data_IF_514903998332
#
_entry.id   IF_514903998332
#
_cell.length_a   1.000
_cell.length_b   1.000
_cell.length_c   1.000
_cell.angle_alpha   90.00
_cell.angle_beta   90.00
_cell.angle_gamma   90.00
#
_symmetry.space_group_name_H-M   'P 1'
#
loop_
_entity.id
_entity.type
_entity.pdbx_description
1 polymer ?
#
# COMPACT_ATOMS: atom_id res chain seq x y z
N UNK A 1 9.04 6.62 6.30
CA UNK A 1 8.00 6.60 7.06
C UNK A 1 8.78 6.43 8.46
N UNK A 2 8.27 7.21 9.66
CA UNK A 2 8.89 6.84 10.82
C UNK A 2 10.51 6.53 10.50
N UNK A 3 11.35 7.10 10.00
CA UNK A 3 12.85 6.83 10.25
C UNK A 3 12.84 6.18 8.68
N UNK A 4 12.45 5.08 8.34
CA UNK A 4 12.34 3.97 7.19
C UNK A 4 12.06 4.63 6.05
N UNK A 5 13.01 4.36 5.36
CA UNK A 5 13.17 4.37 3.84
C UNK A 5 12.73 3.92 2.91
N UNK A 6 11.26 4.43 1.96
CA UNK A 6 11.07 3.74 0.96
C UNK A 6 11.41 3.91 -0.56
N UNK A 7 12.44 3.07 -0.79
CA UNK A 7 13.00 3.73 -2.30
C UNK A 7 14.69 2.72 -2.06
N UNK A 8 15.15 2.14 -3.10
CA UNK A 8 16.51 1.95 -3.43
C UNK A 8 16.91 2.99 -3.79
N UNK A 9 18.23 4.05 -4.11
CA UNK A 9 18.88 4.30 -4.61
C UNK A 9 20.56 3.47 -4.64
N UNK A 10 20.67 3.39 -6.17
CA UNK A 10 22.01 2.73 -5.92
C UNK A 10 23.42 3.46 -5.20
N UNK A 11 23.10 4.98 -4.66
CA UNK A 11 24.21 5.50 -4.41
C UNK A 11 24.04 5.05 -2.48
N UNK A 12 22.71 4.70 -2.02
CA UNK A 12 22.11 4.30 -0.93
C UNK A 12 21.74 3.42 -0.29
N UNK A 13 22.33 2.25 -0.31
CA UNK A 13 21.71 0.80 0.15
C UNK A 13 20.98 0.70 1.35
N UNK A 14 19.73 0.32 0.69
CA UNK A 14 18.63 0.19 1.40
C UNK A 14 17.64 -1.31 1.98
N UNK A 15 18.11 -1.66 3.45
CA UNK A 15 18.05 -3.34 3.73
C UNK A 15 16.67 -3.33 3.28
N UNK A 16 16.05 -4.78 2.71
CA UNK A 16 14.49 -4.94 2.26
C UNK A 16 13.64 -5.34 3.78
N UNK A 17 14.31 -5.37 4.96
CA UNK A 17 13.24 -5.25 6.06
C UNK A 17 12.87 -3.75 6.65
N UNK A 18 13.93 -2.87 6.20
CA UNK A 18 13.60 -0.84 6.15
C UNK A 18 12.60 -0.93 5.56
N UNK A 19 12.72 -1.53 3.93
CA UNK A 19 11.18 -1.10 3.18
C UNK A 19 10.20 -1.49 3.30
N UNK A 20 10.12 -3.14 4.05
CA UNK A 20 8.83 -3.55 4.01
C UNK A 20 8.11 -2.94 5.50
N UNK A 21 8.83 -3.02 6.46
CA UNK A 21 8.44 -1.46 7.66
C UNK A 21 7.99 -1.03 7.78
N UNK A 22 8.37 0.31 6.39
CA UNK A 22 8.00 1.02 5.82
C UNK A 22 6.67 0.82 5.07
N UNK A 23 6.50 -0.21 4.11
CA UNK A 23 5.05 -0.68 3.90
C UNK A 23 4.15 -1.22 5.00
N UNK A 24 4.45 -1.91 6.05
CA UNK A 24 4.06 -2.16 7.02
C UNK A 24 3.00 -1.09 7.75
N UNK A 25 3.67 0.05 8.16
CA UNK A 25 3.77 1.55 8.81
C UNK A 25 2.44 2.01 7.65
N UNK A 26 2.32 2.26 6.46
CA UNK A 26 1.66 2.89 5.12
C UNK A 26 0.00 1.87 5.65
N UNK A 27 0.72 0.20 5.53
CA UNK A 27 -1.23 -0.35 5.93
C UNK A 27 -1.73 -0.32 6.83
N UNK A 28 -0.63 0.21 7.55
CA UNK A 28 -1.61 -0.10 8.89
C UNK A 28 -2.13 1.59 8.95
N UNK A 29 -1.49 3.10 8.72
CA UNK A 29 -1.91 4.16 8.91
C UNK A 29 -3.01 4.05 8.42
N UNK A 30 -3.47 3.62 6.64
CA UNK A 30 -4.55 3.55 6.19
C UNK A 30 -5.94 2.76 6.47
N UNK A 31 -5.49 1.75 6.64
CA UNK A 31 -6.36 0.91 8.52
C UNK A 31 -7.02 1.82 8.65
N UNK A 32 -6.00 1.96 9.65
CA UNK A 32 -6.77 2.88 10.84
C UNK A 32 -7.61 4.19 10.55
N UNK A 33 -6.77 4.82 9.43
CA UNK A 33 -8.06 6.01 9.02
C UNK A 33 -9.22 5.59 8.51
N UNK A 34 -9.28 4.45 7.50
CA UNK A 34 -10.59 3.79 6.73
C UNK A 34 -11.17 3.69 8.34
N UNK A 35 -10.97 2.73 9.07
CA UNK A 35 -11.33 2.33 10.46
C UNK A 35 -12.34 3.67 11.21
N UNK A 36 -11.41 5.14 11.30
CA UNK A 36 -12.42 6.42 11.93
C UNK A 36 -13.07 6.42 10.89
N UNK A 37 -12.75 6.47 9.61
CA UNK A 37 -13.94 7.50 9.08
C UNK A 37 -15.35 6.33 8.70
N UNK A 38 -15.03 4.88 9.53
CA UNK A 38 -15.72 4.00 8.91
C UNK A 38 -16.11 3.43 7.57
N UNK A 39 -14.77 3.77 6.56
CA UNK A 39 -15.03 3.26 5.22
C UNK A 39 -14.16 1.93 5.47
N UNK A 40 -15.29 1.48 4.61
CA UNK A 40 -15.29 -0.45 3.65
C UNK A 40 -14.42 -0.37 2.59
N UNK A 41 -13.64 -0.90 2.48
CA UNK A 41 -12.75 -0.84 1.07
C UNK A 41 -13.83 -2.07 -0.15
N UNK A 42 -13.79 -1.91 -1.12
CA UNK A 42 -14.82 -2.89 -1.90
C UNK A 42 -13.78 -4.16 -3.18
N UNK A 43 -12.93 -4.17 -3.37
CA UNK A 43 -12.21 -4.68 -4.21
C UNK A 43 -11.17 -5.07 -3.08
N UNK A 44 -10.19 -4.97 -2.73
CA UNK A 44 -9.07 -5.49 -1.43
C UNK A 44 -9.72 -5.04 -0.21
N UNK A 45 -8.60 -5.85 0.83
CA UNK A 45 -8.52 -5.72 2.38
C UNK A 45 -6.92 -5.30 2.31
N UNK A 46 -7.02 -4.81 3.24
CA UNK A 46 -5.54 -3.82 3.93
C UNK A 46 -5.49 -5.31 5.30
N UNK A 47 -4.51 -5.59 5.41
CA UNK A 47 -3.89 -6.63 6.44
C UNK A 47 -2.59 -5.90 6.54
N UNK A 48 -2.83 -5.49 7.95
CA UNK A 48 -1.63 -4.79 8.46
C UNK A 48 -0.90 -6.00 9.11
N UNK A 49 0.56 -6.10 9.24
CA UNK A 49 1.01 -7.24 9.78
C UNK A 49 2.27 -7.36 9.41
N UNK A 50 2.77 -6.38 10.29
CA UNK A 50 4.49 -5.38 10.48
C UNK A 50 5.04 -5.51 8.94
N UNK A 51 6.26 -6.10 9.06
CA UNK A 51 6.83 -6.07 8.01
C UNK A 51 6.63 -7.33 6.74
N UNK A 52 5.71 -7.89 7.02
CA UNK A 52 5.07 -8.73 6.44
C UNK A 52 3.73 -8.24 5.93
N UNK A 53 3.54 -7.20 5.90
CA UNK A 53 1.64 -6.87 5.31
C UNK A 53 1.65 -7.08 4.26
N UNK A 54 -0.20 -7.24 3.71
CA UNK A 54 -0.54 -7.63 2.79
C UNK A 54 -1.69 -7.10 2.51
N UNK A 55 -2.30 -7.53 1.12
CA UNK A 55 -3.49 -7.29 1.11
C UNK A 55 -3.95 -8.62 0.80
N UNK A 56 -5.61 -8.45 1.11
CA UNK A 56 -6.19 -9.85 0.44
C UNK A 56 -7.41 -9.31 -0.65
N UNK A 57 -7.68 -9.85 -2.09
CA UNK A 57 -8.41 -9.76 -2.93
C UNK A 57 -10.05 -10.27 -2.28
N UNK A 58 -11.31 -9.19 -2.28
CA UNK A 58 -12.46 -9.57 -1.81
C UNK A 58 -13.13 -10.46 -3.02
N UNK A 59 -12.59 -10.23 -4.48
CA UNK A 59 -13.38 -11.05 -5.42
C UNK A 59 -12.58 -12.32 -5.56
N UNK A 60 -11.23 -12.64 -5.33
CA UNK A 60 -10.55 -13.73 -5.43
C UNK A 60 -10.39 -14.14 -3.83
N UNK A 61 -10.39 -15.01 -2.74
CA UNK A 61 -10.02 -14.83 -1.83
C UNK A 61 -8.88 -15.89 -1.26
N UNK A 62 -8.51 -16.13 -2.33
CA UNK A 62 -7.24 -17.04 -2.75
C UNK A 62 -5.92 -16.47 -2.85
N UNK A 63 -6.27 -15.04 -3.57
CA UNK A 63 -4.93 -14.34 -3.86
C UNK A 63 -4.75 -13.46 -2.64
N UNK A 64 -3.77 -13.65 -2.12
CA UNK A 64 -2.69 -12.57 -0.80
C UNK A 64 -1.89 -12.10 -1.84
N UNK A 65 -2.12 -10.25 -1.96
CA UNK A 65 -0.85 -9.94 -2.59
C UNK A 65 -0.10 -9.16 -1.42
N UNK A 66 1.20 -9.66 -1.01
CA UNK A 66 1.91 -9.40 -0.49
C UNK A 66 2.90 -7.50 -0.73
N UNK A 67 3.06 -7.10 0.55
CA UNK A 67 3.66 -5.72 0.34
C UNK A 67 4.99 -5.94 1.27
N UNK A 68 5.45 -6.79 0.82
CA UNK A 68 6.94 -7.06 1.52
C UNK A 68 7.72 -7.96 0.37
N UNK A 69 9.26 -8.11 0.18
CA UNK A 69 10.05 -9.00 -0.47
C UNK A 69 11.52 -9.22 0.59
N UNK A 70 11.63 -10.20 0.55
CA UNK A 70 13.17 -10.93 0.72
C UNK A 70 14.24 -10.17 -0.20
N UNK A 71 13.84 -9.75 -1.13
CA UNK A 71 15.05 -9.44 -1.87
C UNK A 71 15.75 -10.52 -2.92
N UNK A 72 16.90 -10.38 -3.39
CA UNK A 72 17.87 -11.12 -4.59
C UNK A 72 16.93 -11.05 -5.75
N UNK A 73 17.69 -11.84 -7.23
CA UNK A 73 17.10 -11.99 -8.30
C UNK A 73 15.88 -12.10 -8.45
N UNK A 74 15.18 -12.53 -7.43
CA UNK A 74 13.22 -12.49 -7.69
C UNK A 74 12.58 -11.49 -7.40
N UNK A 75 13.21 -10.65 -6.86
CA UNK A 75 12.64 -9.01 -6.82
C UNK A 75 12.08 -8.63 -8.34
N UNK A 76 13.35 -8.66 -9.44
CA UNK A 76 13.07 -8.46 -11.06
C UNK A 76 11.96 -8.79 -11.71
N UNK A 77 11.56 -10.17 -10.84
CA UNK A 77 10.42 -11.25 -11.71
C UNK A 77 9.24 -10.98 -10.96
N UNK A 78 9.05 -10.25 -9.72
CA UNK A 78 7.62 -10.91 -8.91
C UNK A 78 6.92 -9.65 -9.01
N UNK A 79 6.08 -9.59 -9.78
CA UNK A 79 4.49 -8.91 -10.13
C UNK A 79 4.05 -9.24 -9.18
N UNK A 80 3.79 -10.08 -8.44
CA UNK A 80 2.87 -10.25 -7.12
C UNK A 80 3.58 -8.59 -6.53
N UNK A 81 4.66 -8.46 -5.97
CA UNK A 81 4.59 -6.90 -5.49
C UNK A 81 3.95 -5.51 -5.88
N UNK A 82 4.27 -5.94 -7.88
CA UNK A 82 3.65 -4.87 -8.54
C UNK A 82 2.13 -4.37 -8.27
N UNK A 83 1.39 -5.61 -8.18
CA UNK A 83 -0.29 -6.20 -8.26
C UNK A 83 -0.03 -5.65 -7.08
N UNK A 84 0.42 -5.91 -6.04
CA UNK A 84 -0.16 -5.62 -4.27
C UNK A 84 0.27 -3.89 -3.90
N UNK A 85 0.67 -3.18 -5.02
CA UNK A 85 1.46 -1.74 -4.89
C UNK A 85 0.11 -1.15 -5.23
N UNK A 86 -0.39 -1.98 -6.83
CA UNK A 86 -1.95 -1.57 -7.37
C UNK A 86 -2.70 -1.65 -6.73
N UNK A 87 -2.96 -2.21 -5.93
CA UNK A 87 -4.53 -2.91 -5.03
C UNK A 87 -4.19 -1.59 -3.64
N UNK A 88 -3.07 -1.48 -3.66
CA UNK A 88 -2.60 -0.67 -2.29
C UNK A 88 -3.23 0.89 -3.00
N UNK A 89 -3.03 1.22 -4.36
CA UNK A 89 -3.05 3.00 -4.62
C UNK A 89 -4.60 2.82 -5.17
N UNK A 90 -5.40 1.06 -5.05
CA UNK A 90 -7.13 1.19 -5.36
C UNK A 90 -7.33 1.68 -4.03
N UNK A 91 -6.97 0.82 -2.78
CA UNK A 91 -7.53 1.51 -1.63
C UNK A 91 -7.59 3.16 -1.29
N UNK A 92 -6.29 3.50 -1.68
CA UNK A 92 -6.06 5.03 -1.33
C UNK A 92 -6.84 6.13 -2.23
N UNK A 93 -6.73 6.05 -3.47
CA UNK A 93 -8.03 6.07 -4.14
C UNK A 93 -9.23 6.31 -3.74
N UNK A 94 -9.84 5.35 -3.23
CA UNK A 94 -11.46 5.06 -2.54
C UNK A 94 -11.34 5.84 -1.24
N UNK A 95 -10.36 5.87 -0.41
CA UNK A 95 -10.23 6.60 0.73
C UNK A 95 -10.04 7.88 0.29
N UNK A 96 -9.37 8.80 -0.75
CA UNK A 96 -9.36 10.18 -0.78
C UNK A 96 -10.53 10.32 -1.25
N UNK A 97 -11.33 9.49 -2.33
CA UNK A 97 -12.91 9.99 -2.49
C UNK A 97 -13.78 9.95 -1.60
N UNK A 98 -14.00 9.44 -0.53
CA UNK A 98 -14.73 9.60 0.78
C UNK A 98 -14.01 10.45 1.65
N UNK A 99 -13.09 10.80 1.72
CA UNK A 99 -12.53 12.33 2.38
C UNK A 99 -12.79 13.04 2.00
N UNK A 100 -12.92 13.51 0.28
CA UNK A 100 -13.33 14.40 -0.18
C UNK A 100 -15.52 14.62 0.01
N UNK A 101 -15.66 13.38 -0.02
CA UNK A 101 -17.41 13.55 0.21
C UNK A 101 -17.17 14.59 1.73
N UNK A 102 -16.35 14.24 2.53
CA UNK A 102 -16.87 14.69 3.86
C UNK A 102 -16.47 16.21 4.15
N UNK A 103 -15.42 16.61 3.65
CA UNK A 103 -14.38 17.48 3.68
C UNK A 103 -14.41 17.96 2.20
N UNK A 104 -15.25 19.38 2.19
CA UNK A 104 -14.68 20.13 1.00
C UNK A 104 -13.56 21.37 0.63
N UNK A 105 -13.04 21.15 1.73
CA UNK A 105 -11.55 21.98 1.33
C UNK A 105 -10.50 20.28 1.92
N UNK A 106 -10.43 19.49 1.79
CA UNK A 106 -9.22 18.94 1.89
C UNK A 106 -9.32 18.10 0.04
N UNK A 107 -8.24 18.09 -0.43
CA UNK A 107 -7.68 18.18 -1.74
C UNK A 107 -6.27 17.55 -1.41
N UNK A 108 -6.54 16.26 -2.23
CA UNK A 108 -4.49 15.63 -1.66
C UNK A 108 -3.70 16.45 -3.26
N UNK A 109 -3.13 16.81 -2.69
CA UNK A 109 -1.95 17.85 -3.62
C UNK A 109 -1.24 16.55 -4.69
N UNK A 110 -1.15 15.51 -4.69
CA UNK A 110 -1.01 14.39 -5.83
C UNK A 110 -2.38 14.14 -6.33
N UNK A 111 -2.03 14.04 -7.75
CA UNK A 111 -2.93 12.92 -8.54
C UNK A 111 -2.56 11.90 -8.44
N UNK A 112 -3.48 11.01 -8.28
CA UNK A 112 -2.97 9.25 -8.63
C UNK A 112 -3.92 8.79 -10.52
N UNK A 113 -3.37 8.84 -11.01
CA UNK A 113 -3.86 7.91 -12.08
C UNK A 113 -3.44 6.43 -12.46
N UNK A 114 -4.62 6.05 -12.80
CA UNK A 114 -4.76 4.49 -12.78
C UNK A 114 -3.75 3.40 -13.81
N UNK A 115 -3.78 4.84 -15.19
CA UNK A 115 -3.38 4.37 -16.23
C UNK A 115 -1.91 4.27 -16.74
N UNK A 116 -1.25 4.45 -15.67
CA UNK A 116 0.37 4.27 -15.86
C UNK A 116 0.77 2.93 -14.76
N UNK A 117 0.40 2.05 -14.84
CA UNK A 117 0.64 0.92 -13.40
C UNK A 117 0.90 -0.44 -14.67
#
# INVERSE_FOLDING_TARGET
INNFRLGRLPSVPVEWNEINAAWGQTVLLLHALANKMGLKFQRYRLVPYGNHSYLESLTDKSKELPLYCSGGLRFFWDNKFDHAMVAFLDCVQQFKEEVEKGETRFCLPYRMDVEKG
#
